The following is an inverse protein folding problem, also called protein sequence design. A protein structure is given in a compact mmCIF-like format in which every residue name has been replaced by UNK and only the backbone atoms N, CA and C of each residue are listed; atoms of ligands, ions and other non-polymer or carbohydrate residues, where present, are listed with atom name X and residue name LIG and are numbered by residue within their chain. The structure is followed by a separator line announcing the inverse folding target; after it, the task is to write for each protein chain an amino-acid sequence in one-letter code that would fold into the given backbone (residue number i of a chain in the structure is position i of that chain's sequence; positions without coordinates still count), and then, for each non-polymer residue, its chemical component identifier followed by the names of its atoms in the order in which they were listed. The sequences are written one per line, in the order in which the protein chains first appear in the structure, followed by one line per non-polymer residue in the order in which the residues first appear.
data_IF_912948580390
#
_entry.id   IF_912948580390
#
_cell.length_a   1.000
_cell.length_b   1.000
_cell.length_c   1.000
_cell.angle_alpha   90.00
_cell.angle_beta   90.00
_cell.angle_gamma   90.00
#
_symmetry.space_group_name_H-M   'P 1'
#
loop_
_entity.id
_entity.type
_entity.pdbx_description
1 polymer ?
#
# COMPACT_ATOMS: atom_id res chain seq x y z
N UNK A 1 -14.40 -28.02 15.07
CA UNK A 1 -14.24 -26.64 13.81
C UNK A 1 -12.59 -25.80 14.56
N UNK A 2 -11.90 -26.19 13.59
CA UNK A 2 -10.38 -25.29 13.97
C UNK A 2 -11.02 -24.09 14.99
N UNK A 3 -10.15 -24.19 16.11
CA UNK A 3 -10.98 -22.81 16.72
C UNK A 3 -10.09 -21.61 16.07
N UNK A 4 -10.65 -20.38 16.04
CA UNK A 4 -10.56 -19.59 15.23
C UNK A 4 -9.46 -18.25 15.51
N UNK A 5 -9.04 -18.24 16.72
CA UNK A 5 -8.39 -17.76 16.66
C UNK A 5 -6.64 -18.09 16.36
N UNK A 6 -6.30 -19.41 15.89
CA UNK A 6 -5.55 -20.41 14.97
C UNK A 6 -5.36 -19.15 13.64
N UNK A 7 -6.81 -18.55 13.20
CA UNK A 7 -6.48 -17.77 11.87
C UNK A 7 -5.85 -17.02 12.03
N UNK A 8 -6.11 -15.98 12.93
CA UNK A 8 -5.59 -14.92 13.70
C UNK A 8 -3.98 -14.84 14.18
N UNK A 9 -3.47 -16.50 14.60
CA UNK A 9 -1.74 -16.49 15.06
C UNK A 9 -1.93 -16.43 13.21
N UNK A 10 -1.89 -17.34 12.39
CA UNK A 10 -1.29 -17.84 11.14
C UNK A 10 -1.01 -15.84 10.34
N UNK A 11 -2.36 -15.19 10.39
CA UNK A 11 -2.18 -13.92 9.94
C UNK A 11 -1.09 -12.94 10.08
N UNK A 12 -1.35 -13.14 11.63
CA UNK A 12 -0.13 -12.33 12.24
C UNK A 12 1.22 -12.90 12.07
N UNK A 13 1.49 -14.29 12.10
CA UNK A 13 2.98 -14.58 11.40
C UNK A 13 2.67 -14.07 10.21
N UNK A 14 2.09 -14.21 9.54
CA UNK A 14 2.35 -14.09 8.36
C UNK A 14 3.05 -12.69 7.68
N UNK A 15 1.94 -11.87 8.19
CA UNK A 15 2.13 -10.06 8.44
C UNK A 15 3.88 -9.98 9.28
N UNK A 16 3.56 -10.12 9.83
CA UNK A 16 5.46 -10.38 10.20
C UNK A 16 6.31 -10.74 9.31
N UNK A 17 6.25 -11.97 8.90
CA UNK A 17 7.21 -12.32 7.94
C UNK A 17 7.73 -11.57 7.14
N UNK A 18 6.51 -11.07 6.60
CA UNK A 18 6.17 -10.55 4.95
C UNK A 18 6.80 -8.91 5.69
N UNK A 19 6.51 -8.69 6.57
CA UNK A 19 6.91 -7.38 6.90
C UNK A 19 8.83 -7.44 7.05
N UNK A 20 9.25 -8.13 7.99
CA UNK A 20 10.55 -8.65 7.82
C UNK A 20 11.09 -8.53 6.82
N UNK A 21 10.74 -9.33 5.72
CA UNK A 21 11.08 -9.57 4.34
C UNK A 21 11.38 -8.48 3.07
N UNK A 22 10.72 -7.52 4.17
CA UNK A 22 10.39 -6.32 3.20
C UNK A 22 11.47 -5.44 3.75
N UNK A 23 11.76 -5.09 4.95
CA UNK A 23 12.61 -4.50 5.71
C UNK A 23 14.18 -4.74 5.23
N UNK A 24 13.73 -6.14 5.33
CA UNK A 24 16.04 -6.58 5.23
C UNK A 24 16.05 -6.67 3.96
N UNK A 25 15.40 -7.04 2.62
CA UNK A 25 15.29 -6.15 1.43
C UNK A 25 15.71 -4.80 1.33
N UNK A 26 15.48 -4.27 1.50
CA UNK A 26 15.16 -2.99 1.57
C UNK A 26 16.30 -2.18 2.15
N UNK A 27 16.57 -2.11 3.16
CA UNK A 27 17.93 -2.62 3.68
C UNK A 27 19.16 -3.03 2.76
N UNK A 28 19.15 -4.21 2.49
CA UNK A 28 19.93 -5.17 1.91
C UNK A 28 20.09 -4.13 -0.09
N UNK A 29 19.11 -3.59 -0.69
CA UNK A 29 19.19 -3.13 -1.60
C UNK A 29 19.01 -1.25 -1.37
N UNK A 30 19.80 -0.82 -0.12
CA UNK A 30 19.74 0.52 -0.08
C UNK A 30 21.10 0.49 0.32
N UNK A 31 22.00 -0.46 0.20
CA UNK A 31 23.41 -0.28 -0.19
C UNK A 31 23.95 -1.10 -1.27
N UNK A 32 23.18 -0.97 -2.21
CA UNK A 32 23.29 -0.91 -4.02
C UNK A 32 22.82 0.38 -4.54
N UNK A 33 24.37 0.53 -5.30
CA UNK A 33 23.84 2.05 -6.05
C UNK A 33 23.08 1.67 -7.18
N UNK A 34 22.63 2.64 -7.23
CA UNK A 34 21.62 2.56 -9.38
C UNK A 34 23.09 3.44 -9.98
N UNK A 35 22.76 2.97 -11.37
CA UNK A 35 24.02 3.76 -12.44
C UNK A 35 23.78 5.64 -12.29
N UNK A 36 24.65 6.05 -12.61
CA UNK A 36 24.87 7.16 -13.17
C UNK A 36 24.88 8.19 -11.56
N UNK A 37 24.49 7.55 -10.34
CA UNK A 37 24.82 8.55 -9.09
C UNK A 37 23.63 8.72 -8.97
N UNK A 38 22.63 8.94 -9.59
CA UNK A 38 20.63 9.66 -9.29
C UNK A 38 20.26 9.15 -7.69
N UNK A 39 20.00 10.40 -7.22
CA UNK A 39 19.72 10.27 -6.10
C UNK A 39 17.86 9.99 -6.55
N UNK A 40 17.35 9.28 -5.35
CA UNK A 40 15.60 9.51 -5.42
C UNK A 40 14.68 10.44 -6.29
N UNK A 41 15.59 12.01 -5.78
CA UNK A 41 14.73 13.14 -5.96
C UNK A 41 15.24 12.96 -7.46
N UNK A 42 16.13 12.60 -7.94
CA UNK A 42 16.84 13.01 -9.70
C UNK A 42 15.83 11.86 -10.27
N UNK A 43 16.09 10.70 -9.85
CA UNK A 43 15.31 9.65 -10.26
C UNK A 43 13.37 9.86 -10.49
N UNK A 44 12.80 10.30 -9.39
CA UNK A 44 11.94 10.85 -9.88
C UNK A 44 11.09 12.01 -10.81
N UNK A 45 11.86 13.12 -10.59
CA UNK A 45 12.39 14.78 -11.33
C UNK A 45 12.23 13.65 -13.15
N UNK A 46 13.19 13.09 -13.39
CA UNK A 46 13.25 12.89 -14.20
C UNK A 46 11.86 11.97 -14.90
N UNK A 47 11.50 10.89 -14.17
CA UNK A 47 10.55 9.94 -14.60
C UNK A 47 9.10 11.28 -14.57
N UNK A 48 9.08 12.03 -14.07
CA UNK A 48 7.98 12.81 -13.64
C UNK A 48 8.27 13.65 -15.70
N UNK A 49 9.30 14.50 -15.91
CA UNK A 49 9.89 15.03 -17.28
C UNK A 49 9.28 14.13 -18.12
N UNK A 50 9.83 12.78 -18.42
CA UNK A 50 9.80 11.64 -18.92
C UNK A 50 8.02 11.41 -19.35
N UNK A 51 7.38 12.16 -18.62
CA UNK A 51 5.42 11.43 -18.70
C UNK A 51 4.75 12.94 -18.76
N UNK A 52 5.87 14.11 -19.03
CA UNK A 52 5.50 15.72 -19.04
C UNK A 52 4.67 15.70 -18.20
N UNK A 53 5.30 15.22 -17.24
CA UNK A 53 4.30 15.95 -15.61
C UNK A 53 5.16 17.10 -14.67
N UNK A 54 5.91 17.76 -15.67
CA UNK A 54 6.40 18.91 -14.81
C UNK A 54 6.19 19.77 -13.92
N UNK A 55 4.34 19.75 -13.66
CA UNK A 55 3.84 20.45 -12.82
C UNK A 55 3.68 19.87 -11.41
N UNK A 56 4.27 18.10 -11.32
CA UNK A 56 3.91 17.54 -10.09
C UNK A 56 5.58 18.02 -9.37
N UNK A 57 5.86 18.63 -8.18
CA UNK A 57 6.84 18.71 -7.26
C UNK A 57 8.00 17.66 -6.50
N UNK A 58 8.83 17.65 -6.78
CA UNK A 58 9.53 16.51 -5.69
C UNK A 58 9.80 16.81 -4.50
N UNK A 59 9.40 16.93 -3.45
CA UNK A 59 9.55 17.17 -2.12
C UNK A 59 9.85 16.21 -0.92
N UNK A 60 11.42 16.75 -0.03
CA UNK A 60 11.86 15.95 1.03
C UNK A 60 10.83 16.09 2.14
N UNK A 61 10.61 15.19 2.74
CA UNK A 61 9.83 15.25 4.02
C UNK A 61 10.71 14.27 5.01
N UNK A 62 10.04 14.53 6.93
CA UNK A 62 10.84 13.94 7.30
C UNK A 62 9.89 12.73 8.03
N UNK A 63 10.15 11.41 8.50
CA UNK A 63 9.91 10.36 8.47
C UNK A 63 10.72 9.04 7.72
N UNK A 64 10.46 7.79 8.34
CA UNK A 64 10.95 6.83 7.86
C UNK A 64 9.20 5.86 6.67
N UNK A 65 9.90 5.45 5.98
CA UNK A 65 9.04 4.87 4.75
C UNK A 65 7.21 5.71 4.59
N UNK A 66 7.12 7.13 4.39
CA UNK A 66 6.50 8.32 4.89
C UNK A 66 5.93 8.49 3.20
N UNK A 67 6.89 7.64 2.22
CA UNK A 67 6.93 8.24 0.70
C UNK A 67 5.83 8.00 -0.14
N UNK A 68 5.20 9.12 -0.53
CA UNK A 68 3.70 8.89 -1.06
C UNK A 68 3.75 9.80 -2.25
N UNK A 69 2.97 9.89 -3.42
CA UNK A 69 2.18 10.70 -3.83
C UNK A 69 0.76 11.78 -3.71
N UNK A 70 1.15 12.88 -3.26
CA UNK A 70 -0.24 13.58 -2.96
C UNK A 70 -0.94 14.24 -3.94
N UNK A 71 -1.85 13.33 -4.07
CA UNK A 71 -2.96 14.49 -6.01
C UNK A 71 -3.51 15.48 -5.47
N UNK A 72 -4.03 16.01 -4.23
CA UNK A 72 -4.54 17.21 -3.67
C UNK A 72 -3.04 18.51 -4.13
N UNK A 73 -2.27 18.13 -3.70
CA UNK A 73 -1.25 19.61 -4.13
C UNK A 73 -0.31 19.24 -4.92
N UNK A 74 -0.67 17.76 -5.86
CA UNK A 74 0.40 17.22 -7.05
C UNK A 74 2.17 17.14 -6.75
N UNK A 75 2.37 16.31 -5.73
CA UNK A 75 3.74 16.36 -5.07
C UNK A 75 4.02 14.92 -4.69
N UNK A 76 5.13 14.59 -5.18
CA UNK A 76 5.60 13.18 -4.81
C UNK A 76 6.74 13.62 -3.43
N UNK A 77 6.56 12.99 -2.29
CA UNK A 77 6.87 13.64 -1.51
C UNK A 77 7.66 12.08 -0.89
N UNK A 78 9.00 12.30 -0.71
CA UNK A 78 9.92 11.50 -0.29
C UNK A 78 10.40 11.69 0.76
N UNK A 79 10.73 10.36 1.50
CA UNK A 79 11.27 10.61 2.81
C UNK A 79 12.78 10.54 2.91
N UNK A 80 14.26 11.57 3.86
CA UNK A 80 15.10 11.98 3.48
C UNK A 80 15.75 10.97 2.45
N UNK A 81 15.67 9.87 3.64
CA UNK A 81 16.60 8.51 3.01
C UNK A 81 16.93 7.90 1.70
N UNK A 82 15.00 8.01 0.74
CA UNK A 82 14.69 7.84 -0.26
C UNK A 82 15.43 8.93 -0.98
N UNK A 83 15.43 10.85 -0.53
CA UNK A 83 15.41 11.58 -1.41
C UNK A 83 17.10 11.95 -1.93
N UNK A 84 17.81 11.67 -0.41
CA UNK A 84 18.94 11.92 -0.77
C UNK A 84 19.89 10.53 -1.36
N UNK A 85 19.56 9.54 -1.32
CA UNK A 85 20.05 8.47 -1.56
C UNK A 85 20.48 7.71 -3.15
N UNK A 86 21.32 7.79 -3.65
CA UNK A 86 21.37 6.61 -5.17
C UNK A 86 21.46 5.24 -5.09
N UNK A 87 20.91 4.65 -4.33
CA UNK A 87 20.51 3.29 -3.90
C UNK A 87 19.41 2.88 -4.83
N UNK A 88 19.28 1.13 -5.65
CA UNK A 88 18.16 0.76 -6.09
C UNK A 88 17.30 1.12 -5.18
N UNK A 89 17.33 0.70 -3.86
CA UNK A 89 15.79 1.03 -3.01
C UNK A 89 14.89 2.53 -3.12
N UNK A 90 16.16 3.36 -3.62
CA UNK A 90 15.19 4.97 -3.18
C UNK A 90 15.06 4.68 -4.20
N UNK A 91 15.58 4.40 -5.72
CA UNK A 91 15.42 4.76 -7.41
C UNK A 91 13.94 3.98 -7.30
N UNK A 92 13.90 2.74 -6.56
CA UNK A 92 12.58 1.73 -6.85
C UNK A 92 11.42 2.51 -5.96
N UNK A 93 11.89 3.04 -5.28
CA UNK A 93 10.47 3.89 -4.06
C UNK A 93 10.19 5.26 -5.54
N UNK A 94 10.91 6.07 -5.11
CA UNK A 94 10.76 7.14 -5.71
C UNK A 94 10.25 7.04 -7.41
N UNK A 95 10.62 5.89 -8.17
CA UNK A 95 10.00 5.58 -9.14
C UNK A 95 8.39 5.09 -9.11
N UNK A 96 7.86 4.46 -8.04
CA UNK A 96 6.63 3.83 -7.59
C UNK A 96 5.93 5.36 -7.28
N UNK A 97 6.26 6.38 -6.48
CA UNK A 97 5.46 7.62 -5.92
C UNK A 97 5.17 8.06 -7.23
N UNK A 98 6.02 8.16 -8.41
CA UNK A 98 6.08 8.43 -9.56
C UNK A 98 4.71 7.82 -10.70
N UNK A 99 5.02 6.56 -10.57
CA UNK A 99 3.95 5.47 -10.63
C UNK A 99 2.69 6.11 -10.91
N UNK A 100 2.56 6.32 -9.19
CA UNK A 100 0.79 7.18 -8.50
C UNK A 100 0.50 8.47 -9.65
N UNK A 101 1.66 8.87 -9.61
CA UNK A 101 1.17 10.61 -10.61
C UNK A 101 1.23 10.53 -11.80
N UNK A 102 1.56 9.30 -12.33
CA UNK A 102 1.34 8.58 -13.80
C UNK A 102 -0.05 8.35 -13.97
N UNK A 103 -0.58 7.66 -12.90
CA UNK A 103 -2.02 6.66 -12.85
C UNK A 103 -2.69 7.60 -12.70
N UNK A 104 -2.45 9.34 -11.95
CA UNK A 104 -3.33 10.00 -11.66
C UNK A 104 -4.07 11.03 -12.89
N UNK A 105 -2.71 10.95 -13.56
CA UNK A 105 -2.66 11.68 -15.02
C UNK A 105 -3.29 11.01 -16.28
N UNK A 106 -3.13 9.70 -16.16
CA UNK A 106 -4.23 8.68 -17.26
C UNK A 106 -5.18 8.98 -16.68
N UNK A 107 -6.26 9.12 -15.77
CA UNK A 107 -7.40 8.57 -14.92
C UNK A 107 -7.28 7.64 -14.92
N UNK A 108 -6.33 6.42 -14.32
CA UNK A 108 -6.67 5.23 -13.66
C UNK A 108 -7.76 4.74 -13.25
N UNK A 109 -8.57 4.00 -13.56
CA UNK A 109 -9.74 3.35 -13.13
C UNK A 109 -9.85 3.06 -11.56
N UNK A 110 -9.02 1.77 -11.57
CA UNK A 110 -9.35 1.63 -9.56
C UNK A 110 -8.06 2.69 -8.97
N UNK A 111 -7.33 3.83 -9.53
CA UNK A 111 -7.23 4.78 -8.40
C UNK A 111 -8.02 5.54 -8.14
N UNK A 112 -9.31 6.18 -9.37
CA UNK A 112 -10.41 7.03 -9.27
C UNK A 112 -11.11 6.27 -8.03
N UNK A 113 -11.82 5.12 -8.03
CA UNK A 113 -12.45 4.06 -7.33
C UNK A 113 -11.53 4.34 -6.11
N UNK A 114 -10.73 3.87 -5.98
CA UNK A 114 -9.92 4.33 -4.51
C UNK A 114 -10.00 5.55 -4.28
N UNK A 115 -10.07 6.51 -4.56
CA UNK A 115 -9.86 8.22 -4.36
C UNK A 115 -11.48 8.58 -3.50
N UNK A 116 -12.24 7.93 -4.62
CA UNK A 116 -13.41 8.01 -4.28
C UNK A 116 -14.02 7.54 -2.61
N UNK A 117 -13.51 6.32 -2.35
CA UNK A 117 -13.90 5.82 -1.37
C UNK A 117 -12.72 6.24 -0.27
N UNK A 118 -12.18 6.69 -0.14
CA UNK A 118 -11.16 7.17 0.37
C UNK A 118 -11.73 8.29 2.13
N UNK A 119 -12.60 9.08 1.77
CA UNK A 119 -13.77 9.94 2.84
C UNK A 119 -14.67 8.84 3.63
N UNK A 120 -15.01 8.09 2.45
CA UNK A 120 -15.87 6.98 3.63
C UNK A 120 -15.42 6.04 4.54
N UNK A 121 -14.32 5.25 3.68
CA UNK A 121 -13.25 4.84 5.14
C UNK A 121 -12.61 5.07 5.95
N UNK A 122 -12.15 6.54 5.45
CA UNK A 122 -11.71 7.24 6.92
C UNK A 122 -12.24 7.35 7.58
N UNK A 123 -13.36 7.97 7.80
CA UNK A 123 -14.74 8.33 8.96
C UNK A 123 -14.79 7.07 9.47
N UNK A 124 -15.01 5.90 8.29
CA UNK A 124 -15.42 4.49 9.04
C UNK A 124 -14.91 3.73 9.72
N UNK A 125 -13.24 3.84 9.75
CA UNK A 125 -11.90 3.48 10.07
C UNK A 125 -12.02 3.69 11.81
N UNK A 126 -12.38 5.31 11.87
CA UNK A 126 -12.42 6.08 13.27
C UNK A 126 -13.34 5.41 13.98
N UNK A 127 -14.90 4.79 13.75
CA UNK A 127 -15.20 4.19 14.85
C UNK A 127 -15.55 2.81 14.82
N UNK A 128 -15.15 2.33 13.56
CA UNK A 128 -15.84 0.90 13.46
C UNK A 128 -15.56 -0.10 14.18
N UNK A 129 -14.26 -0.34 15.05
CA UNK A 129 -13.57 -0.59 15.59
C UNK A 129 -14.37 -1.03 17.19
N UNK A 130 -14.76 0.47 17.39
CA UNK A 130 -16.17 0.48 18.80
C UNK A 130 -17.03 0.29 18.30
N UNK A 131 -18.11 -0.29 17.26
CA UNK A 131 -18.94 -0.22 16.77
C UNK A 131 -19.21 -2.26 16.70
N UNK A 132 -18.05 -2.91 16.06
CA UNK A 132 -17.73 -4.16 16.32
C UNK A 132 -17.63 -4.51 17.43
N UNK A 133 -16.56 -3.61 18.53
CA UNK A 133 -16.51 -4.12 19.62
C UNK A 133 -17.96 -4.01 20.54
N UNK A 134 -19.02 -2.98 20.63
CA UNK A 134 -20.01 -3.06 21.33
C UNK A 134 -21.35 -3.73 20.31
N UNK A 135 -20.94 -4.54 19.50
CA UNK A 135 -22.01 -5.20 18.38
C UNK A 135 -21.80 -6.43 18.81
N UNK A 136 -20.78 -7.12 19.42
CA UNK A 136 -20.10 -8.21 19.54
C UNK A 136 -20.32 -8.44 21.08
N UNK A 137 -20.64 -7.71 22.05
CA UNK A 137 -21.03 -7.32 23.45
C UNK A 137 -22.49 -7.50 23.46
N UNK A 138 -22.91 -6.82 22.46
CA UNK A 138 -24.59 -6.64 22.88
C UNK A 138 -25.29 -7.55 21.54
N UNK A 139 -24.74 -8.83 21.23
CA UNK A 139 -25.08 -9.10 20.10
C UNK A 139 -26.07 -10.23 20.26
N UNK A 140 -26.77 -10.65 21.19
CA UNK A 140 -28.17 -10.87 21.61
C UNK A 140 -29.22 -10.28 22.18
N UNK A 141 -28.93 -8.73 22.33
CA UNK A 141 -29.73 -7.77 22.32
C UNK A 141 -30.20 -7.18 21.64
N UNK A 142 -29.32 -6.47 20.52
CA UNK A 142 -29.24 -5.71 19.60
C UNK A 142 -28.32 -5.50 18.66
N UNK A 143 -28.86 -6.88 18.04
CA UNK A 143 -27.74 -7.08 17.16
C UNK A 143 -27.91 -6.50 15.53
N UNK A 144 -28.64 -5.66 15.33
CA UNK A 144 -28.19 -4.26 14.73
C UNK A 144 -26.70 -3.62 14.56
N UNK A 145 -26.14 -3.12 15.74
CA UNK A 145 -25.12 -2.73 16.01
C UNK A 145 -23.88 -3.21 15.46
N UNK A 146 -24.40 -5.12 15.50
CA UNK A 146 -22.74 -5.62 14.98
C UNK A 146 -23.09 -5.69 13.48
N UNK A 147 -24.01 -6.45 12.64
CA UNK A 147 -24.25 -5.97 11.62
C UNK A 147 -23.97 -4.11 11.09
N UNK A 148 -24.72 -3.39 11.60
CA UNK A 148 -23.49 -1.69 10.57
C UNK A 148 -22.17 -2.35 11.11
N UNK A 149 -21.40 -2.33 12.05
CA UNK A 149 -20.23 -2.68 12.57
C UNK A 149 -19.49 -3.65 11.17
N UNK A 150 -20.13 -5.07 10.69
CA UNK A 150 -19.99 -5.33 9.80
C UNK A 150 -19.80 -4.36 8.10
N UNK A 151 -21.13 -3.32 7.90
CA UNK A 151 -21.09 -3.20 6.62
C UNK A 151 -20.13 -2.29 6.28
N UNK A 152 -19.56 -1.34 7.37
CA UNK A 152 -18.56 -0.46 7.93
C UNK A 152 -16.77 -0.72 7.68
N UNK A 153 -16.79 -2.37 8.12
CA UNK A 153 -15.48 -3.25 7.97
C UNK A 153 -15.59 -3.67 6.14
N UNK A 154 -16.68 -4.35 6.12
CA UNK A 154 -16.88 -4.61 4.44
C UNK A 154 -16.24 -3.47 3.75
N UNK A 155 -16.69 -2.39 3.57
CA UNK A 155 -16.11 -0.94 2.98
C UNK A 155 -14.60 -0.86 2.99
N UNK A 156 -14.42 -1.30 3.91
CA UNK A 156 -12.90 -1.13 4.18
C UNK A 156 -11.91 -2.68 3.69
N UNK A 157 -13.01 -3.46 3.81
CA UNK A 157 -11.98 -4.68 3.43
C UNK A 157 -12.12 -4.67 1.49
N UNK A 158 -13.24 -4.08 0.98
CA UNK A 158 -13.64 -3.64 -0.22
C UNK A 158 -12.30 -2.58 -0.62
N UNK A 159 -12.08 -1.76 -0.36
CA UNK A 159 -10.69 -0.52 -0.24
C UNK A 159 -9.15 -1.52 -0.30
N UNK A 160 -9.33 -2.23 0.54
CA UNK A 160 -7.91 -3.11 0.69
C UNK A 160 -7.92 -4.01 -0.91
N UNK A 161 -8.81 -4.45 -1.06
CA UNK A 161 -8.78 -4.89 -2.73
C UNK A 161 -8.73 -3.90 -3.85
N UNK A 162 -9.22 -3.12 -3.69
CA UNK A 162 -9.32 -1.94 -4.89
C UNK A 162 -8.30 -1.24 -4.90
N UNK A 163 -7.32 -1.42 -3.67
CA UNK A 163 -6.17 -0.92 -3.45
C UNK A 163 -4.78 -1.82 -4.14
N UNK A 164 -5.00 -3.35 -4.02
CA UNK A 164 -4.14 -3.96 -4.89
C UNK A 164 -3.60 -4.06 -6.14
N UNK A 165 -4.69 -3.40 -7.41
CA UNK A 165 -4.03 -3.36 -8.57
C UNK A 165 -3.78 -1.67 -9.18
N UNK A 166 -3.89 -0.94 -7.80
CA UNK A 166 -3.77 0.55 -8.10
C UNK A 166 -1.81 0.07 -7.67
N UNK A 167 -1.74 -0.33 -6.33
CA UNK A 167 -0.30 -0.60 -5.88
C UNK A 167 0.93 -1.28 -7.14
N UNK A 168 0.18 -2.68 -7.72
CA UNK A 168 0.60 -3.39 -8.52
C UNK A 168 1.22 -2.54 -10.16
N UNK A 169 -0.04 -1.66 -10.31
CA UNK A 169 0.27 -0.85 -11.21
C UNK A 169 1.44 -0.21 -11.08
N UNK A 170 1.16 0.73 -10.46
CA UNK A 170 2.47 1.89 -9.87
C UNK A 170 3.46 1.52 -9.92
N UNK A 171 4.26 -0.33 -9.50
CA UNK A 171 5.02 -0.56 -9.74
C UNK A 171 5.48 -1.03 -10.76
N UNK A 172 4.61 -1.77 -11.35
CA UNK A 172 4.80 -1.99 -13.39
C UNK A 172 5.26 -0.51 -13.67
N UNK A 173 4.67 0.22 -13.37
CA UNK A 173 5.28 1.53 -14.23
C UNK A 173 6.51 1.67 -14.00
N UNK A 174 6.82 2.16 -13.04
CA UNK A 174 7.95 2.36 -12.03
C UNK A 174 8.93 1.28 -12.72
N UNK A 175 9.00 -0.11 -12.87
CA UNK A 175 9.38 -1.16 -12.98
C UNK A 175 9.95 -0.85 -14.61
N UNK A 176 8.89 -0.41 -15.65
CA UNK A 176 9.29 -0.64 -17.19
C UNK A 176 9.72 0.74 -17.29
N UNK A 177 9.65 1.77 -16.57
CA UNK A 177 10.31 3.13 -16.87
C UNK A 177 11.86 2.67 -16.36
N UNK A 178 12.11 2.23 -15.14
CA UNK A 178 13.57 1.86 -14.80
C UNK A 178 14.47 1.45 -15.60
N UNK A 179 13.95 0.27 -16.06
CA UNK A 179 14.62 -0.51 -17.09
C UNK A 179 14.39 0.54 -18.74
N UNK A 180 13.71 1.13 -19.05
CA UNK A 180 13.74 1.93 -20.17
C UNK A 180 14.93 2.94 -20.10
N UNK A 181 14.68 3.68 -18.71
CA UNK A 181 15.63 4.88 -18.97
C UNK A 181 17.02 4.18 -18.61
N UNK A 182 17.56 3.60 -18.35
CA UNK A 182 18.81 2.60 -17.94
C UNK A 182 19.60 2.82 -16.44
N UNK A 183 18.36 3.55 -15.96
CA UNK A 183 18.70 3.69 -14.32
C UNK A 183 19.20 2.70 -13.56
N UNK A 184 18.41 1.37 -13.78
CA UNK A 184 18.60 0.23 -13.33
C UNK A 184 19.38 -0.66 -14.86
N UNK A 185 20.07 -1.28 -14.59
CA UNK A 185 21.08 -2.41 -15.61
C UNK A 185 20.47 -3.64 -15.66
N UNK A 186 20.21 -4.38 -16.60
CA UNK A 186 20.40 -5.98 -15.93
C UNK A 186 20.92 -6.47 -14.99
N UNK A 187 21.51 -5.99 -14.42
CA UNK A 187 22.10 -6.79 -13.28
C UNK A 187 21.40 -6.23 -11.55
N UNK A 188 21.33 -4.83 -11.76
CA UNK A 188 20.11 -4.54 -10.63
C UNK A 188 18.68 -4.27 -10.51
N UNK A 189 18.36 -4.70 -12.07
CA UNK A 189 16.92 -4.22 -11.96
C UNK A 189 16.21 -4.95 -11.59
N UNK A 190 16.24 -6.88 -11.37
CA UNK A 190 15.89 -7.56 -10.55
C UNK A 190 15.37 -7.51 -9.20
N UNK A 191 16.76 -6.53 -8.77
CA UNK A 191 16.92 -6.08 -7.40
C UNK A 191 15.32 -5.20 -7.03
N UNK A 192 15.45 -3.96 -8.05
CA UNK A 192 14.62 -3.52 -7.82
C UNK A 192 13.11 -3.89 -7.90
N UNK A 193 12.82 -4.57 -8.39
CA UNK A 193 11.49 -5.34 -9.03
C UNK A 193 11.36 -6.49 -7.70
N UNK A 194 12.12 -7.19 -7.01
CA UNK A 194 12.23 -7.59 -5.75
C UNK A 194 11.61 -6.71 -4.65
N UNK A 195 12.75 -5.60 -4.67
CA UNK A 195 11.95 -4.34 -3.38
C UNK A 195 10.50 -3.98 -3.34
N UNK A 196 9.92 -4.03 -4.66
CA UNK A 196 9.01 -3.22 -5.03
C UNK A 196 7.63 -4.64 -4.91
N UNK A 197 8.02 -5.93 -5.36
CA UNK A 197 7.08 -6.95 -5.24
C UNK A 197 6.67 -7.23 -3.88
N UNK A 198 7.90 -6.76 -2.73
CA UNK A 198 7.73 -7.10 -1.57
C UNK A 198 6.52 -6.33 -0.92
N UNK A 199 7.04 -5.29 -1.41
CA UNK A 199 5.92 -3.68 -0.96
C UNK A 199 4.56 -4.66 -1.22
N UNK A 200 4.25 -5.08 -2.30
CA UNK A 200 2.95 -5.62 -3.35
C UNK A 200 2.72 -6.54 -2.27
N UNK A 201 3.29 -7.46 -1.35
CA UNK A 201 3.10 -8.32 -0.48
C UNK A 201 2.27 -8.24 0.80
N UNK A 202 3.00 -6.88 1.34
CA UNK A 202 1.99 -6.41 1.93
C UNK A 202 0.70 -6.14 1.87
N UNK A 203 0.16 -5.49 0.74
CA UNK A 203 -1.02 -5.11 0.62
C UNK A 203 -1.85 -6.26 0.66
N UNK A 204 -1.37 -7.28 -0.22
CA UNK A 204 -1.89 -8.95 -0.41
C UNK A 204 -2.30 -9.09 1.46
N UNK A 205 -1.24 -9.37 2.31
CA UNK A 205 -1.38 -9.63 3.62
C UNK A 205 -2.61 -8.99 4.34
N UNK A 206 -2.12 -7.68 3.91
CA UNK A 206 -3.59 -6.45 4.34
C UNK A 206 -5.46 -7.23 3.96
N UNK A 207 -5.13 -7.49 2.85
CA UNK A 207 -6.31 -7.82 2.38
C UNK A 207 -6.81 -9.09 2.60
N UNK A 208 -6.03 -10.17 2.83
CA UNK A 208 -6.67 -11.49 2.97
C UNK A 208 -6.60 -11.26 4.16
N UNK A 209 -6.21 -10.61 5.33
CA UNK A 209 -6.25 -10.30 6.62
C UNK A 209 -7.70 -9.75 7.09
N UNK A 210 -7.91 -8.70 6.46
CA UNK A 210 -9.63 -8.05 6.49
C UNK A 210 -10.32 -8.44 6.46
N UNK A 211 -10.16 -9.66 5.10
CA UNK A 211 -11.45 -10.30 4.55
C UNK A 211 -11.59 -11.77 5.97
N UNK A 212 -10.29 -12.36 6.22
CA UNK A 212 -10.80 -13.18 6.92
C UNK A 212 -11.37 -12.64 8.07
N UNK A 213 -10.61 -11.50 8.85
CA UNK A 213 -11.68 -10.34 9.81
C UNK A 213 -13.49 -9.92 9.80
N UNK A 214 -13.48 -9.93 8.22
CA UNK A 214 -15.08 -9.48 8.07
C UNK A 214 -15.54 -10.83 8.25
N UNK A 215 -14.92 -11.99 7.55
CA UNK A 215 -15.55 -13.84 7.67
C UNK A 215 -15.96 -14.10 9.30
N UNK A 216 -14.90 -13.77 10.18
CA UNK A 216 -15.22 -14.12 11.54
C UNK A 216 -16.39 -13.08 12.01
N UNK A 217 -16.52 -12.03 11.90
CA UNK A 217 -17.41 -11.06 12.49
C UNK A 217 -19.01 -11.77 11.49
N UNK A 218 -19.34 -11.94 10.38
CA UNK A 218 -20.24 -12.60 10.25
C UNK A 218 -20.27 -13.59 10.29
N UNK A 219 -19.59 -14.77 11.01
CA UNK A 219 -19.77 -16.02 11.51
C UNK A 219 -20.46 -16.06 13.01
N UNK A 220 -19.88 -14.47 13.47
CA UNK A 220 -20.37 -14.55 14.98
C UNK A 220 -21.66 -14.11 14.55
N UNK A 221 -22.12 -12.74 13.80
CA UNK A 221 -23.34 -12.68 13.59
C UNK A 221 -24.55 -13.66 12.93
N UNK A 222 -24.29 -14.81 12.26
CA UNK A 222 -24.78 -15.88 11.93
C UNK A 222 -24.85 -16.63 13.29
N UNK A 223 -23.97 -17.27 13.63
CA UNK A 223 -23.75 -18.10 15.19
C UNK A 223 -25.00 -17.95 16.45
N UNK A 224 -25.30 -16.57 16.07
CA UNK A 224 -26.75 -16.33 17.35
C UNK A 224 -27.57 -16.55 16.54
N UNK A 225 -28.16 -17.35 15.62
CA UNK A 225 -29.12 -17.54 15.46
C UNK A 225 -29.27 -19.26 15.70
N UNK A 226 -28.85 -20.03 16.55
CA UNK A 226 -28.90 -21.20 16.89
C UNK A 226 -28.87 -20.93 18.06
#
# INVERSE_FOLDING_TARGET
MAPIWIIFIVIALLSYIVQANLNRKFKKFSEIPVGGGMTGRDVAEKMLHTYGLDGVKVTCIEGRLTDHYNPADRTVNLSREVYESCSVAAAAVAAHECGHAVQHATAYGPLKMRSSLVPVVSFASKYVSWILLLGVLMVESFPGVLLLGIGLFAMSTLFSFITLPVEINASQRALAWLDRSGITSSYNHRDAESALRSAAYTYVVAALSSLATLVYYVMIYMGRRD
#
